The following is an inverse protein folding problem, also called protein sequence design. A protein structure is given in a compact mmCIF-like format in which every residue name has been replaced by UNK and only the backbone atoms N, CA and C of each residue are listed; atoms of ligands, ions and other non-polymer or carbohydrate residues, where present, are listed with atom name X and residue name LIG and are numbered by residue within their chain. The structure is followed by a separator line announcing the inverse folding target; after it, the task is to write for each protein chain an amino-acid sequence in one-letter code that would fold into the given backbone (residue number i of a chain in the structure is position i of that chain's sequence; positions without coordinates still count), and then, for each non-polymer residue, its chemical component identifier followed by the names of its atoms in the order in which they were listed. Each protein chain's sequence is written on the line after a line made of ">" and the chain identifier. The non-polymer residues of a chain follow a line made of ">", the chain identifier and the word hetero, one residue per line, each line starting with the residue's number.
data_IF_182949703226
#
_entry.id   IF_182949703226
#
_cell.length_a   1.000
_cell.length_b   1.000
_cell.length_c   1.000
_cell.angle_alpha   90.00
_cell.angle_beta   90.00
_cell.angle_gamma   90.00
#
_symmetry.space_group_name_H-M   'P 1'
#
loop_
_entity.id
_entity.type
_entity.pdbx_description
1 polymer ?
#
# COMPACT_ATOMS: atom_id res chain seq x y z
N UNK A 1 -0.46 -26.56 -11.36
CA UNK A 1 0.40 -25.62 -10.75
C UNK A 1 -0.25 -24.46 -10.00
N UNK A 2 -0.13 -24.22 -8.94
CA UNK A 2 -1.07 -23.12 -8.24
C UNK A 2 0.31 -21.99 -7.78
N UNK A 3 0.29 -20.48 -8.23
CA UNK A 3 1.09 -19.59 -7.62
C UNK A 3 0.31 -18.39 -7.29
N UNK A 4 0.38 -18.13 -6.06
CA UNK A 4 0.41 -17.27 -4.99
C UNK A 4 0.79 -16.17 -5.39
N UNK A 5 0.62 -15.06 -5.27
CA UNK A 5 1.41 -13.90 -5.46
C UNK A 5 1.12 -12.69 -6.30
N UNK A 6 1.69 -11.30 -6.25
CA UNK A 6 1.09 -10.00 -6.84
C UNK A 6 1.88 -10.39 -8.46
N UNK A 7 1.83 -9.17 -9.81
CA UNK A 7 1.76 -9.16 -10.90
C UNK A 7 3.08 -10.21 -11.26
N UNK A 8 4.27 -10.01 -10.85
CA UNK A 8 5.19 -11.17 -10.88
C UNK A 8 4.92 -12.67 -11.29
N UNK A 9 4.07 -12.83 -10.44
CA UNK A 9 3.39 -14.25 -10.18
C UNK A 9 2.74 -14.78 -11.47
N UNK A 10 1.66 -13.92 -11.25
CA UNK A 10 0.82 -13.88 -12.35
C UNK A 10 1.26 -14.01 -13.90
N UNK A 11 2.36 -13.31 -14.32
CA UNK A 11 3.19 -13.33 -15.16
C UNK A 11 3.80 -14.76 -15.55
N UNK A 12 4.39 -15.10 -14.12
CA UNK A 12 5.28 -16.55 -13.94
C UNK A 12 4.10 -17.50 -14.49
N UNK A 13 2.76 -17.37 -13.50
CA UNK A 13 2.02 -18.54 -13.92
C UNK A 13 1.59 -18.88 -16.00
N UNK A 14 1.04 -17.50 -16.26
CA UNK A 14 1.67 -17.27 -17.59
C UNK A 14 2.20 -18.00 -18.67
N UNK A 15 3.21 -17.59 -18.07
CA UNK A 15 4.47 -18.10 -18.87
C UNK A 15 4.99 -19.58 -18.74
N UNK A 16 4.54 -20.04 -17.52
CA UNK A 16 3.91 -21.85 -17.36
C UNK A 16 2.98 -22.62 -18.14
N UNK A 17 2.37 -21.52 -17.95
CA UNK A 17 1.04 -22.37 -18.97
C UNK A 17 1.45 -22.48 -20.65
N UNK A 18 2.67 -21.51 -20.78
CA UNK A 18 2.73 -21.31 -22.28
C UNK A 18 3.58 -22.11 -22.71
N UNK A 19 4.51 -22.20 -21.81
CA UNK A 19 5.52 -23.52 -21.53
C UNK A 19 5.04 -25.06 -21.56
N UNK A 20 4.16 -24.78 -21.02
CA UNK A 20 3.24 -26.39 -20.52
C UNK A 20 2.71 -26.96 -22.51
N UNK A 21 2.06 -25.53 -23.17
CA UNK A 21 1.62 -26.44 -24.36
C UNK A 21 3.00 -26.42 -25.69
N UNK A 22 4.04 -25.55 -25.03
CA UNK A 22 4.91 -25.88 -26.21
C UNK A 22 6.14 -26.89 -25.75
N UNK A 23 5.59 -27.43 -24.62
CA UNK A 23 6.53 -28.76 -24.81
C UNK A 23 5.99 -29.80 -24.52
N UNK A 24 4.74 -30.31 -25.08
CA UNK A 24 3.89 -30.92 -24.91
C UNK A 24 3.66 -31.47 -23.25
N UNK A 25 3.98 -30.94 -22.19
CA UNK A 25 3.76 -31.63 -20.88
C UNK A 25 2.67 -30.91 -20.44
N UNK A 26 1.49 -31.51 -20.34
CA UNK A 26 0.05 -30.79 -19.55
C UNK A 26 0.02 -30.28 -18.36
N UNK A 27 0.60 -28.98 -18.24
CA UNK A 27 0.38 -28.84 -16.60
C UNK A 27 -1.00 -27.30 -16.52
N UNK A 28 -1.69 -27.28 -15.57
CA UNK A 28 -2.99 -26.46 -15.16
C UNK A 28 -2.65 -25.58 -14.72
N UNK A 29 -2.03 -24.34 -14.53
CA UNK A 29 -1.34 -23.16 -14.15
C UNK A 29 -2.75 -22.07 -13.72
N UNK A 30 -2.61 -22.08 -12.63
CA UNK A 30 -3.71 -20.99 -11.47
C UNK A 30 -3.21 -20.59 -11.06
N UNK A 31 -2.74 -19.00 -11.50
CA UNK A 31 -2.47 -17.78 -10.54
C UNK A 31 -3.80 -17.93 -9.17
N UNK A 32 -3.22 -17.63 -8.32
CA UNK A 32 -3.86 -17.11 -7.16
C UNK A 32 -3.47 -15.57 -6.30
N UNK A 33 -4.47 -14.83 -6.42
CA UNK A 33 -4.13 -12.89 -6.26
C UNK A 33 -3.81 -13.22 -4.63
N UNK A 34 -2.61 -12.40 -4.40
CA UNK A 34 -2.45 -11.70 -3.49
C UNK A 34 -1.22 -10.79 -3.57
N UNK A 35 -1.36 -9.59 -3.06
CA UNK A 35 -0.49 -8.60 -3.10
C UNK A 35 -1.21 -7.23 -2.00
N UNK A 36 -0.32 -6.91 -1.39
CA UNK A 36 -0.66 -5.58 -0.83
C UNK A 36 -0.82 -4.77 -1.41
N UNK A 37 -0.56 -3.69 -2.19
CA UNK A 37 -0.24 -2.88 -3.27
C UNK A 37 -1.57 -2.75 -3.79
N UNK A 38 -2.29 -4.08 -3.83
CA UNK A 38 -3.61 -3.75 -4.56
C UNK A 38 -4.09 -3.24 -6.04
N UNK A 39 -2.97 -3.94 -6.71
CA UNK A 39 -2.31 -3.28 -7.86
C UNK A 39 -2.72 -4.45 -9.51
N UNK A 40 -3.29 -5.68 -8.86
CA UNK A 40 -3.89 -6.23 -9.89
C UNK A 40 -5.44 -6.19 -10.95
N UNK A 41 -5.40 -6.04 -11.94
CA UNK A 41 -6.48 -5.52 -12.47
C UNK A 41 -7.49 -6.62 -12.33
N UNK A 42 -8.54 -6.73 -12.45
CA UNK A 42 -9.70 -6.44 -12.16
C UNK A 42 -10.65 -7.05 -11.67
N UNK A 43 -9.47 -7.65 -10.18
CA UNK A 43 -10.48 -7.80 -8.92
C UNK A 43 -10.18 -6.71 -8.27
N UNK A 44 -11.71 -6.90 -7.45
CA UNK A 44 -12.57 -5.33 -6.79
C UNK A 44 -11.09 -5.20 -5.95
N UNK A 45 -10.51 -5.69 -5.51
CA UNK A 45 -9.11 -5.87 -4.46
C UNK A 45 -8.41 -6.84 -4.23
N UNK A 46 -7.36 -6.80 -3.91
CA UNK A 46 -6.06 -7.85 -3.63
C UNK A 46 -6.17 -8.67 -2.23
N UNK A 47 -5.95 -9.60 -2.10
CA UNK A 47 -5.84 -9.94 -0.89
C UNK A 47 -4.76 -9.77 -0.20
N UNK A 48 -4.51 -9.47 0.97
CA UNK A 48 -3.61 -8.73 1.86
C UNK A 48 -3.87 -7.36 1.90
N UNK A 49 -4.25 -6.49 1.09
CA UNK A 49 -4.25 -4.80 0.96
C UNK A 49 -5.41 -4.93 1.99
N UNK A 50 -6.49 -5.42 2.14
CA UNK A 50 -7.62 -5.05 2.94
C UNK A 50 -6.64 -4.93 4.70
N UNK A 51 -5.85 -5.75 4.76
CA UNK A 51 -5.33 -5.60 6.47
C UNK A 51 -4.33 -4.71 6.52
N UNK A 52 -3.61 -4.28 5.71
CA UNK A 52 -2.59 -3.61 5.26
C UNK A 52 -3.41 -2.44 6.02
N UNK A 53 -4.18 -2.16 4.62
CA UNK A 53 -5.14 -0.41 5.03
C UNK A 53 -5.62 -0.79 6.35
N UNK A 54 -6.19 -1.28 7.14
CA UNK A 54 -6.60 -1.76 8.62
C UNK A 54 -5.78 -0.56 9.03
N UNK A 55 -4.59 -1.77 9.12
CA UNK A 55 -3.14 -1.48 9.81
C UNK A 55 -2.52 0.22 9.60
N UNK A 56 -2.58 0.39 8.27
CA UNK A 56 -1.55 2.12 8.19
C UNK A 56 -3.28 3.08 9.30
N UNK A 57 -4.22 2.80 8.41
CA UNK A 57 -5.60 3.40 9.53
C UNK A 57 -4.92 3.71 10.79
N UNK A 58 -5.11 2.62 11.38
CA UNK A 58 -5.04 2.55 12.85
C UNK A 58 -3.68 3.44 13.27
N UNK A 59 -2.42 2.65 12.53
CA UNK A 59 -1.12 3.40 13.18
C UNK A 59 -1.03 4.57 13.14
N UNK A 60 -1.59 5.18 11.56
CA UNK A 60 -1.63 6.91 11.41
C UNK A 60 -2.48 7.87 12.31
N UNK A 61 -3.42 6.55 12.80
CA UNK A 61 -4.58 7.21 14.10
C UNK A 61 -3.51 7.58 15.05
N UNK A 62 -3.36 6.56 15.62
CA UNK A 62 -2.92 6.36 16.97
C UNK A 62 -1.40 6.96 17.50
N UNK A 63 -0.50 7.27 16.10
CA UNK A 63 0.91 8.38 16.22
C UNK A 63 0.16 9.58 15.96
N UNK A 64 -0.51 9.77 15.28
CA UNK A 64 -1.67 11.30 15.44
C UNK A 64 -1.82 11.78 16.75
N UNK A 65 -2.41 10.81 17.66
CA UNK A 65 -2.61 11.60 19.10
C UNK A 65 -1.23 11.43 19.52
N UNK A 66 -0.61 10.84 19.43
CA UNK A 66 0.56 11.08 20.68
C UNK A 66 1.29 12.61 19.84
N UNK A 67 1.17 12.72 18.61
CA UNK A 67 2.13 14.04 17.98
C UNK A 67 0.90 15.29 18.64
N UNK A 68 -0.28 14.85 18.94
CA UNK A 68 -1.44 15.96 18.88
C UNK A 68 -0.85 16.34 20.78
N UNK A 69 -0.71 15.37 21.57
CA UNK A 69 -0.56 15.62 22.83
C UNK A 69 0.48 16.27 23.12
N UNK A 70 1.64 16.34 22.50
CA UNK A 70 3.20 17.20 22.53
C UNK A 70 3.21 18.07 21.57
N UNK A 71 2.37 18.63 20.89
CA UNK A 71 2.71 19.50 19.74
C UNK A 71 2.97 20.91 20.16
N UNK A 72 2.61 20.95 21.31
CA UNK A 72 2.88 22.72 21.91
C UNK A 72 4.16 22.79 22.14
N UNK A 73 4.98 21.85 22.79
CA UNK A 73 5.94 21.88 23.69
C UNK A 73 7.26 21.33 23.08
N UNK A 74 7.01 20.25 21.52
CA UNK A 74 7.60 19.70 20.58
C UNK A 74 7.60 18.94 19.65
N UNK A 75 7.50 18.04 19.27
CA UNK A 75 7.29 17.54 17.56
C UNK A 75 6.06 17.96 16.95
N UNK A 76 6.25 18.53 15.61
CA UNK A 76 4.77 18.73 14.87
C UNK A 76 4.29 18.04 14.17
N UNK A 77 5.64 17.27 13.34
CA UNK A 77 5.23 16.88 11.99
C UNK A 77 5.24 15.30 12.37
N UNK A 78 4.67 14.34 12.02
CA UNK A 78 4.93 13.03 12.35
C UNK A 78 4.66 12.36 10.66
N UNK A 79 5.88 11.39 10.59
CA UNK A 79 6.18 11.13 8.54
C UNK A 79 5.81 9.89 8.98
N UNK A 80 5.02 8.89 8.38
CA UNK A 80 5.07 7.46 8.31
C UNK A 80 4.91 6.70 6.68
N UNK A 81 6.35 6.33 6.49
CA UNK A 81 6.67 5.67 5.02
C UNK A 81 5.74 4.21 5.56
N UNK A 82 5.07 4.11 3.94
CA UNK A 82 4.52 2.57 3.82
C UNK A 82 4.50 2.25 2.71
N UNK A 83 4.44 1.26 2.19
CA UNK A 83 4.92 0.54 0.83
C UNK A 83 4.04 0.98 -0.41
N UNK A 84 4.15 0.73 -1.07
CA UNK A 84 3.74 1.15 -2.72
C UNK A 84 4.36 1.58 -3.79
N UNK A 85 5.08 0.68 -4.33
CA UNK A 85 6.35 1.58 -5.07
C UNK A 85 5.66 2.18 -6.54
N UNK A 86 4.64 1.88 -7.40
CA UNK A 86 3.74 2.05 -7.91
C UNK A 86 2.15 2.23 -8.04
N UNK A 87 1.40 1.86 -6.81
CA UNK A 87 0.41 1.98 -6.34
C UNK A 87 0.17 2.80 -5.12
N UNK A 88 -0.90 3.83 -4.51
CA UNK A 88 -0.97 4.73 -3.60
C UNK A 88 -1.57 4.24 -2.82
N UNK A 89 -2.27 3.28 -3.24
CA UNK A 89 -3.81 2.49 -2.01
C UNK A 89 -3.59 2.34 -1.16
N UNK A 90 -2.14 1.94 -0.64
CA UNK A 90 -1.93 1.99 1.27
C UNK A 90 -1.80 2.96 1.46
N UNK A 91 -0.82 4.33 0.78
CA UNK A 91 -0.76 5.84 1.36
C UNK A 91 -1.63 6.59 1.74
N UNK A 92 -3.27 5.89 0.74
CA UNK A 92 -4.73 6.29 0.60
C UNK A 92 -5.81 5.53 2.10
N UNK A 93 -5.16 4.69 2.50
CA UNK A 93 -5.70 4.00 3.72
C UNK A 93 -5.14 5.15 4.63
N UNK A 94 -3.99 5.32 4.94
CA UNK A 94 -3.81 6.41 5.93
C UNK A 94 -4.95 7.68 5.97
N UNK A 95 -5.56 7.97 4.85
CA UNK A 95 -6.77 9.35 5.13
C UNK A 95 -7.37 8.44 6.22
N UNK A 96 -7.74 7.34 6.10
CA UNK A 96 -9.03 6.48 7.04
C UNK A 96 -9.06 6.48 8.27
N UNK A 97 -7.47 7.87 8.77
CA UNK A 97 -7.43 7.99 10.19
C UNK A 97 -8.58 8.79 10.49
N UNK A 98 -8.49 9.88 9.74
CA UNK A 98 -9.52 10.59 10.36
C UNK A 98 -10.91 10.79 9.57
N UNK A 99 -11.73 11.09 10.68
CA UNK A 99 -13.54 10.63 10.72
C UNK A 99 -14.18 11.92 11.08
N UNK A 100 -15.03 12.00 11.14
CA UNK A 100 -15.95 13.49 11.19
C UNK A 100 -16.00 14.19 12.41
N UNK A 101 -15.75 13.29 13.25
CA UNK A 101 -15.97 13.10 14.62
C UNK A 101 -14.33 13.41 15.36
N UNK A 102 -13.30 12.68 14.59
CA UNK A 102 -11.83 12.36 14.59
C UNK A 102 -11.34 13.52 13.96
N UNK A 103 -10.76 15.23 13.71
CA UNK A 103 -10.33 15.73 12.55
C UNK A 103 -8.76 15.58 12.54
N UNK A 104 -8.09 14.62 12.10
CA UNK A 104 -6.64 14.50 11.82
C UNK A 104 -6.06 14.99 10.92
N UNK A 105 -4.76 16.39 11.29
CA UNK A 105 -4.75 16.66 9.67
C UNK A 105 -3.45 15.56 9.02
N UNK A 106 -4.03 15.07 8.37
CA UNK A 106 -3.45 13.88 6.94
C UNK A 106 -3.00 14.98 5.88
N UNK A 107 -1.39 14.79 5.32
CA UNK A 107 -1.44 15.44 4.04
C UNK A 107 -0.78 13.76 3.75
N UNK A 108 -1.08 13.65 2.70
CA UNK A 108 -0.77 11.79 1.76
C UNK A 108 -0.25 12.31 0.55
N UNK A 109 1.13 11.45 0.42
CA UNK A 109 1.79 11.76 -0.58
C UNK A 109 1.73 10.49 -1.61
N UNK A 110 1.05 10.13 -3.04
CA UNK A 110 1.11 9.10 -3.94
C UNK A 110 2.13 9.00 -4.92
N UNK A 111 2.81 7.75 -4.88
CA UNK A 111 3.20 7.53 -6.21
C UNK A 111 3.24 8.12 -7.56
N UNK A 112 1.89 7.98 -7.65
CA UNK A 112 1.02 8.17 -8.96
C UNK A 112 1.00 9.59 -9.51
N UNK A 113 1.37 10.93 -8.13
CA UNK A 113 1.51 11.68 -7.85
C UNK A 113 3.11 12.40 -8.08
N UNK A 114 3.20 13.33 -8.91
CA UNK A 114 4.81 13.90 -9.03
C UNK A 114 5.06 15.07 -7.63
N UNK A 115 6.00 14.60 -6.84
CA UNK A 115 6.30 15.45 -6.07
C UNK A 115 6.12 16.91 -5.92
N UNK A 116 5.95 17.75 -5.47
CA UNK A 116 6.30 19.52 -5.66
C UNK A 116 6.28 19.60 -4.43
N UNK A 117 7.70 20.08 -3.65
CA UNK A 117 8.22 20.34 -2.42
C UNK A 117 7.42 22.04 -2.11
N UNK A 118 7.40 23.08 -2.44
CA UNK A 118 6.68 24.03 -2.15
C UNK A 118 5.20 24.12 -2.19
N UNK A 119 4.67 23.12 -2.67
CA UNK A 119 3.21 22.75 -2.31
C UNK A 119 3.01 21.85 -1.04
N UNK A 120 3.73 21.02 -0.84
CA UNK A 120 4.18 20.44 0.47
C UNK A 120 3.84 20.78 1.82
N UNK A 121 5.36 21.98 1.61
CA UNK A 121 5.72 22.75 2.62
C UNK A 121 4.10 23.48 2.65
N UNK A 122 3.75 24.27 1.73
CA UNK A 122 2.63 25.04 2.02
C UNK A 122 1.50 24.24 3.17
N UNK A 123 1.11 23.29 2.60
CA UNK A 123 0.21 22.34 2.97
C UNK A 123 0.82 21.98 4.67
N UNK A 124 1.44 21.85 4.58
CA UNK A 124 1.91 21.27 6.02
C UNK A 124 1.82 22.17 6.81
N UNK A 125 2.46 23.79 6.62
CA UNK A 125 2.33 24.83 7.20
C UNK A 125 1.00 24.89 7.69
N UNK A 126 0.13 24.82 6.71
CA UNK A 126 -1.47 25.87 6.99
C UNK A 126 -2.16 24.64 7.70
N UNK A 127 -1.26 23.38 7.97
CA UNK A 127 -2.20 22.28 8.64
C UNK A 127 -1.70 22.88 10.52
N UNK A 128 0.05 22.42 10.45
CA UNK A 128 0.27 23.26 11.47
C UNK A 128 -0.40 24.11 12.26
N UNK A 129 -0.54 25.13 11.58
CA UNK A 129 -1.33 26.50 11.96
C UNK A 129 -2.57 26.62 12.50
N UNK A 130 -3.49 25.94 11.80
CA UNK A 130 -4.66 25.20 12.02
C UNK A 130 -4.94 24.24 13.81
N UNK A 131 -3.79 23.32 13.25
CA UNK A 131 -4.31 21.94 14.35
C UNK A 131 -3.05 21.97 15.64
N UNK A 132 -1.97 23.13 15.17
CA UNK A 132 -0.80 22.61 15.90
C UNK A 132 0.10 21.46 15.28
N UNK A 133 -0.27 20.56 14.21
CA UNK A 133 0.32 19.67 14.08
C UNK A 133 0.18 19.12 13.11
N UNK A 134 0.49 18.08 11.94
CA UNK A 134 0.63 17.28 11.04
C UNK A 134 1.15 16.00 10.37
N UNK A 135 0.06 15.09 10.34
CA UNK A 135 0.63 13.96 10.20
C UNK A 135 0.90 13.86 8.61
N UNK A 136 1.48 12.77 8.34
CA UNK A 136 2.14 12.72 6.43
C UNK A 136 2.14 11.33 6.47
N UNK A 137 1.34 10.74 5.27
CA UNK A 137 1.68 9.17 4.93
C UNK A 137 2.42 9.15 3.71
N UNK A 138 3.35 8.76 3.53
CA UNK A 138 3.86 8.82 2.40
C UNK A 138 4.60 7.55 1.62
N UNK A 139 4.31 7.44 0.23
CA UNK A 139 4.88 6.30 -0.07
C UNK A 139 6.09 5.73 -0.42
N UNK A 140 6.71 5.16 -0.51
CA UNK A 140 7.63 4.34 -0.61
C UNK A 140 8.27 4.82 -2.17
N UNK A 141 7.13 4.93 -2.91
CA UNK A 141 7.56 4.98 -4.72
C UNK A 141 6.93 6.28 -4.98
N UNK A 142 6.73 7.58 -3.93
CA UNK A 142 7.21 9.02 -4.44
C UNK A 142 7.91 9.36 -5.42
N UNK A 143 7.70 9.87 -6.83
CA UNK A 143 8.50 10.25 -7.31
C UNK A 143 8.54 12.19 -7.99
N UNK A 144 10.11 12.53 -7.79
CA UNK A 144 9.84 14.05 -8.20
C UNK A 144 9.86 14.22 -9.67
N UNK A 145 9.73 15.66 -10.09
CA UNK A 145 8.93 15.90 -11.09
C UNK A 145 9.65 15.24 -12.78
N UNK A 146 10.90 15.11 -12.83
CA UNK A 146 11.30 13.98 -13.62
C UNK A 146 11.37 13.05 -13.83
N UNK A 147 10.48 11.89 -12.98
CA UNK A 147 10.33 10.69 -12.52
C UNK A 147 10.94 9.95 -11.68
N UNK A 148 12.03 10.48 -11.14
CA UNK A 148 13.23 9.81 -10.25
C UNK A 148 12.46 9.35 -9.01
N UNK A 149 12.97 8.41 -8.51
CA UNK A 149 12.19 8.10 -7.16
C UNK A 149 13.08 9.39 -5.69
N UNK A 150 11.94 9.41 -5.28
CA UNK A 150 12.80 10.56 -4.12
C UNK A 150 13.93 9.85 -3.10
N UNK A 151 13.56 8.65 -3.07
CA UNK A 151 14.27 7.86 -2.46
C UNK A 151 14.79 6.47 -2.69
N UNK A 152 15.80 6.50 -3.62
CA UNK A 152 16.50 4.99 -4.88
C UNK A 152 17.82 4.86 -4.09
N UNK A 153 17.44 3.86 -3.38
CA UNK A 153 19.43 3.25 -2.61
C UNK A 153 20.11 3.00 -3.78
N UNK A 154 19.93 2.93 -5.32
CA UNK A 154 20.81 2.09 -5.83
C UNK A 154 20.71 0.70 -5.88
N UNK A 155 20.07 0.08 -5.06
CA UNK A 155 20.15 -1.41 -5.07
C UNK A 155 18.96 -2.19 -6.12
N UNK A 156 18.72 -3.24 -7.04
CA UNK A 156 17.79 -4.17 -7.19
C UNK A 156 17.28 -5.44 -6.60
N UNK A 157 16.53 -5.46 -6.80
CA UNK A 157 16.08 -7.22 -6.09
C UNK A 157 16.66 -7.81 -7.74
N UNK A 158 16.06 -9.34 -7.51
CA UNK A 158 16.20 -10.11 -8.42
C UNK A 158 15.17 -10.17 -9.76
N UNK A 159 14.09 -9.68 -9.36
CA UNK A 159 13.76 -8.96 -10.74
C UNK A 159 13.91 -7.56 -11.66
N UNK A 160 14.74 -7.33 -10.80
CA UNK A 160 15.56 -5.74 -11.21
C UNK A 160 14.91 -4.20 -10.92
N UNK A 161 13.74 -4.85 -9.86
CA UNK A 161 13.21 -3.58 -8.89
C UNK A 161 14.51 -2.72 -8.63
N UNK A 162 14.11 -1.01 -8.36
CA UNK A 162 14.59 -0.57 -7.26
C UNK A 162 14.41 -1.19 -5.98
N UNK A 163 15.12 -1.15 -4.89
CA UNK A 163 15.27 -1.00 -3.91
C UNK A 163 14.85 0.01 -3.29
N UNK A 164 13.83 0.34 -2.62
CA UNK A 164 13.01 1.61 -2.11
C UNK A 164 13.32 2.04 -1.20
N UNK A 165 12.98 3.28 -0.18
CA UNK A 165 13.03 3.09 1.02
C UNK A 165 13.57 4.32 1.66
N UNK A 166 13.58 5.47 2.98
CA UNK A 166 13.90 6.15 3.23
C UNK A 166 13.77 7.46 2.90
N UNK A 167 12.18 7.40 2.18
CA UNK A 167 11.17 8.52 1.86
C UNK A 167 11.17 9.32 2.78
N UNK A 168 10.69 9.08 3.90
CA UNK A 168 10.56 9.40 4.87
C UNK A 168 11.74 10.24 5.92
N UNK A 169 12.39 10.04 6.19
CA UNK A 169 13.82 10.88 6.48
C UNK A 169 14.29 11.68 5.56
N UNK A 170 14.03 11.66 3.99
CA UNK A 170 14.00 13.01 2.99
C UNK A 170 12.83 14.18 2.84
N UNK A 171 11.68 13.81 3.09
CA UNK A 171 10.94 14.30 3.35
C UNK A 171 11.24 15.15 4.62
N UNK A 172 10.95 14.78 5.87
CA UNK A 172 11.38 15.62 7.15
C UNK A 172 12.28 16.30 7.32
N UNK A 173 13.70 15.93 6.07
CA UNK A 173 14.73 16.96 6.28
C UNK A 173 14.11 17.99 5.60
N UNK A 174 13.38 18.39 4.46
CA UNK A 174 12.96 19.07 3.78
C UNK A 174 11.94 19.85 5.05
N UNK A 175 10.72 19.40 5.94
CA UNK A 175 10.13 20.30 6.79
C UNK A 175 11.02 20.87 7.70
N UNK A 176 12.42 20.08 8.10
CA UNK A 176 13.02 21.16 8.87
C UNK A 176 13.56 22.22 7.98
N UNK A 177 14.10 22.08 6.73
CA UNK A 177 14.81 23.05 6.18
C UNK A 177 14.15 24.69 6.17
N UNK A 178 12.92 24.10 5.55
CA UNK A 178 12.00 24.99 4.78
C UNK A 178 11.10 25.62 5.94
N UNK A 179 10.95 24.89 7.06
CA UNK A 179 9.36 25.30 7.83
C UNK A 179 10.72 25.41 9.52
N UNK A 180 11.37 24.95 9.43
CA UNK A 180 12.30 24.91 11.03
C UNK A 180 11.45 24.32 11.67
N UNK A 181 10.47 22.99 11.38
CA UNK A 181 9.55 22.24 12.61
C UNK A 181 10.71 21.26 12.96
N UNK A 182 9.81 21.02 14.05
CA UNK A 182 10.69 19.50 14.88
C UNK A 182 9.92 18.32 14.20
N UNK A 183 10.45 16.93 13.65
CA UNK A 183 9.71 16.01 13.27
C UNK A 183 10.03 14.59 13.70
N UNK A 184 8.95 13.86 13.60
CA UNK A 184 9.63 12.29 13.89
C UNK A 184 8.99 11.75 12.03
N UNK A 185 9.91 10.08 11.98
CA UNK A 185 9.12 9.02 10.83
C UNK A 185 9.66 8.12 11.49
N UNK A 186 8.41 7.35 11.17
CA UNK A 186 8.52 5.55 11.03
C UNK A 186 8.21 5.21 9.90
N UNK A 187 8.94 3.98 9.50
CA UNK A 187 8.89 3.08 8.25
C UNK A 187 8.00 2.20 8.66
N UNK A 188 6.75 2.12 8.25
CA UNK A 188 5.81 0.62 8.26
C UNK A 188 6.56 -0.82 7.96
N UNK A 189 7.43 -0.52 6.46
CA UNK A 189 7.62 -1.53 5.70
C UNK A 189 7.48 -3.12 5.95
N UNK A 190 8.12 -4.09 6.59
CA UNK A 190 7.34 -5.62 6.96
C UNK A 190 6.28 -5.89 7.92
N UNK A 191 6.35 -4.59 9.00
CA UNK A 191 5.25 -4.93 10.01
C UNK A 191 4.07 -4.48 9.20
N UNK A 192 3.84 -3.79 8.55
CA UNK A 192 2.29 -3.17 8.12
C UNK A 192 1.66 -4.92 7.26
N UNK A 193 2.97 -5.83 6.67
CA UNK A 193 1.82 -6.61 5.98
C UNK A 193 1.81 -8.21 7.03
N UNK A 194 2.75 -8.33 7.94
CA UNK A 194 2.90 -9.02 8.81
C UNK A 194 1.73 -9.07 10.11
N UNK A 195 0.92 -7.96 10.72
CA UNK A 195 0.19 -7.54 11.86
C UNK A 195 -0.87 -8.37 11.56
N UNK A 196 -1.05 -9.92 11.92
CA UNK A 196 -1.90 -10.71 11.79
C UNK A 196 -3.30 -10.15 13.10
N UNK A 197 -2.37 -9.73 14.23
CA UNK A 197 -3.36 -9.21 15.09
C UNK A 197 -4.23 -8.03 14.86
N UNK A 198 -4.46 -7.85 13.66
CA UNK A 198 -5.20 -7.18 13.46
C UNK A 198 -5.36 -6.88 12.16
N UNK A 199 -5.82 -7.91 11.01
CA UNK A 199 -6.17 -8.53 10.32
C UNK A 199 -7.75 -8.09 9.75
N UNK A 200 -8.04 -7.77 8.92
CA UNK A 200 -9.48 -7.47 8.15
C UNK A 200 -10.09 -9.07 8.11
N UNK A 201 -11.02 -9.19 8.50
CA UNK A 201 -11.83 -10.40 8.81
C UNK A 201 -12.53 -10.45 7.16
N UNK A 202 -13.33 -9.08 6.45
CA UNK A 202 -13.42 -9.33 5.00
C UNK A 202 -11.86 -9.75 4.01
N UNK A 203 -10.66 -9.36 4.32
CA UNK A 203 -9.50 -9.31 3.64
C UNK A 203 -9.27 -11.17 3.89
N UNK A 204 -9.17 -11.35 4.89
CA UNK A 204 -8.84 -13.33 5.40
C UNK A 204 -10.39 -14.20 4.80
N UNK A 205 -11.33 -13.25 4.78
CA UNK A 205 -12.76 -14.17 3.98
C UNK A 205 -11.93 -14.22 2.59
N UNK A 206 -11.52 -13.29 1.61
CA UNK A 206 -11.25 -13.35 0.25
C UNK A 206 -10.27 -14.37 0.38
N UNK A 207 -9.00 -14.36 0.81
CA UNK A 207 -8.00 -15.06 0.95
C UNK A 207 -8.36 -16.07 0.90
N UNK A 208 -9.47 -17.04 1.62
CA UNK A 208 -9.57 -18.31 1.66
C UNK A 208 -10.62 -18.43 0.39
N UNK A 209 -11.55 -17.40 0.05
CA UNK A 209 -12.15 -17.67 -1.09
C UNK A 209 -11.58 -17.98 -1.96
N UNK A 210 -10.58 -17.13 -2.41
CA UNK A 210 -9.88 -17.07 -3.61
C UNK A 210 -9.31 -18.44 -4.00
N UNK A 211 -8.13 -18.39 -2.94
CA UNK A 211 -7.79 -20.23 -2.56
C UNK A 211 -8.52 -21.42 -3.35
N UNK A 212 -9.86 -21.29 -2.09
CA UNK A 212 -10.94 -21.98 -2.92
C UNK A 212 -11.32 -22.37 -4.61
N UNK A 213 -11.80 -21.22 -4.38
CA UNK A 213 -12.06 -21.00 -6.07
C UNK A 213 -11.00 -21.50 -6.72
N UNK A 214 -9.73 -21.01 -7.14
CA UNK A 214 -8.83 -21.80 -7.86
C UNK A 214 -9.04 -23.09 -7.82
N UNK A 215 -9.05 -24.18 -6.86
CA UNK A 215 -9.35 -25.52 -6.56
C UNK A 215 -10.30 -25.96 -7.05
N UNK A 216 -10.86 -25.21 -6.79
CA UNK A 216 -12.64 -25.90 -8.13
C UNK A 216 -12.18 -25.67 -9.34
N UNK A 217 -11.45 -24.43 -10.13
CA UNK A 217 -11.00 -23.68 -11.45
C UNK A 217 -10.59 -25.14 -12.24
N UNK A 218 -9.41 -25.55 -10.91
CA UNK A 218 -8.20 -26.99 -11.61
C UNK A 218 -9.12 -27.81 -11.62
N UNK A 219 -10.18 -28.21 -10.78
CA UNK A 219 -10.82 -29.04 -11.06
C UNK A 219 -11.76 -28.85 -12.24
N UNK A 220 -12.21 -28.27 -12.61
CA UNK A 220 -13.07 -28.18 -13.74
C UNK A 220 -12.22 -27.93 -15.24
N UNK A 221 -10.92 -28.33 -15.08
CA UNK A 221 -9.90 -28.40 -16.21
C UNK A 221 -9.36 -27.01 -16.93
N UNK A 222 -9.48 -26.25 -15.75
CA UNK A 222 -9.27 -24.44 -16.36
C UNK A 222 -7.91 -24.18 -16.17
N UNK A 223 -6.90 -23.47 -17.41
CA UNK A 223 -6.02 -23.09 -17.46
C UNK A 223 -5.27 -21.50 -17.62
N UNK A 224 -4.79 -21.02 -17.04
CA UNK A 224 -4.03 -19.99 -17.38
C UNK A 224 -4.97 -19.22 -16.83
N UNK A 225 -6.02 -18.86 -15.68
CA UNK A 225 -6.81 -17.81 -15.10
C UNK A 225 -6.32 -17.59 -13.62
N UNK A 226 -7.20 -16.93 -13.03
CA UNK A 226 -7.18 -16.26 -11.73
C UNK A 226 -8.00 -15.83 -11.23
N UNK A 227 -8.88 -16.69 -9.89
CA UNK A 227 -10.02 -15.82 -9.09
C UNK A 227 -9.51 -14.75 -9.41
N UNK A 228 -11.26 -14.26 -9.19
CA UNK A 228 -11.29 -12.84 -8.91
C UNK A 228 -12.20 -11.93 -8.11
N UNK A 229 -12.23 -11.52 -6.94
CA UNK A 229 -13.14 -10.73 -6.12
C UNK A 229 -13.85 -9.98 -7.59
N UNK A 230 -15.12 -9.98 -6.75
CA UNK A 230 -16.68 -9.41 -7.46
C UNK A 230 -17.05 -8.49 -6.62
N UNK A 231 -17.13 -6.94 -6.80
CA UNK A 231 -17.88 -6.59 -5.91
C UNK A 231 -19.31 -6.20 -6.29
N UNK A 232 -20.46 -6.77 -5.69
CA UNK A 232 -22.00 -6.65 -5.89
C UNK A 232 -22.59 -5.65 -5.58
N UNK A 233 -22.20 -4.84 -4.13
CA UNK A 233 -22.88 -3.69 -3.69
C UNK A 233 -21.80 -3.03 -2.48
N UNK A 234 -21.93 -1.64 -2.51
CA UNK A 234 -21.29 -0.97 -1.34
C UNK A 234 -21.47 -0.77 -0.01
N UNK A 235 -23.01 -0.55 0.40
CA UNK A 235 -23.80 -0.64 1.42
C UNK A 235 -24.75 -1.45 1.91
N UNK A 236 -24.67 -2.72 2.39
CA UNK A 236 -23.50 -3.49 3.01
C UNK A 236 -22.39 -3.74 1.72
N UNK A 237 -21.45 -4.20 1.92
CA UNK A 237 -20.25 -4.45 1.51
C UNK A 237 -20.36 -6.27 0.56
N UNK A 238 -20.76 -6.53 -0.14
CA UNK A 238 -21.16 -7.73 -0.82
C UNK A 238 -20.23 -8.09 -2.08
N UNK A 239 -19.98 -9.34 -2.01
CA UNK A 239 -18.73 -9.80 -3.13
C UNK A 239 -19.42 -11.46 -3.50
N UNK A 240 -18.30 -11.39 -4.47
CA UNK A 240 -18.12 -13.32 -4.83
C UNK A 240 -17.07 -13.19 -5.37
N UNK A 241 -16.67 -14.51 -5.58
CA UNK A 241 -15.48 -15.05 -6.60
C UNK A 241 -16.00 -15.12 -7.87
#
# INVERSE_FOLDING_TARGET
>A
FFYNGGGDSADTCLKVSQLSKTSGYPIQAIHIPKTVDNDLPITDNCPGFGSVAKYIAVSTREASFDVASMAKTSTKVFILEVMGRHAGWIAAAGGMASDEDTQIPIVILFPEVSFNRKRFMALVAQKVKRFGYCSVVVSEGVRSSDGAFLADQGLRDAFGHAQLGGVAPVVGSMVKEDLDLKYHWAVADYLQRSARHIASESDVSHAYATGAAAVKMALAGKNAVMPAIVRLSDKPYRWKV
#
